data_IF_987685492471
#
_entry.id   IF_987685492471
#
_cell.length_a   1.000
_cell.length_b   1.000
_cell.length_c   1.000
_cell.angle_alpha   90.00
_cell.angle_beta   90.00
_cell.angle_gamma   90.00
#
_symmetry.space_group_name_H-M   'P 1'
#
loop_
_entity.id
_entity.type
_entity.pdbx_description
1 polymer ?
#
# COMPACT_ATOMS: atom_id res chain seq x y z
N UNK A 1 29.09 -33.69 -88.04
CA UNK A 1 29.51 -32.66 -86.82
C UNK A 1 28.63 -31.68 -86.17
N UNK A 2 28.31 -32.33 -84.77
CA UNK A 2 27.36 -31.54 -83.66
C UNK A 2 28.06 -32.59 -82.66
N UNK A 3 28.61 -31.20 -81.81
CA UNK A 3 28.55 -30.89 -80.70
C UNK A 3 27.86 -31.76 -79.31
N UNK A 4 29.18 -31.61 -78.71
CA UNK A 4 29.59 -32.08 -77.19
C UNK A 4 29.79 -31.28 -76.48
N UNK A 5 28.84 -30.59 -75.90
CA UNK A 5 28.19 -29.51 -74.69
C UNK A 5 27.49 -29.54 -73.98
N UNK A 6 26.94 -30.45 -73.19
CA UNK A 6 26.08 -30.71 -72.26
C UNK A 6 26.16 -31.32 -70.93
N UNK A 7 27.35 -32.18 -70.91
CA UNK A 7 27.14 -32.78 -69.36
C UNK A 7 28.25 -32.46 -68.61
N UNK A 8 28.91 -31.11 -68.90
CA UNK A 8 29.82 -30.79 -67.40
C UNK A 8 29.33 -29.84 -66.75
N UNK A 9 28.17 -29.11 -67.00
CA UNK A 9 27.44 -28.48 -66.10
C UNK A 9 26.53 -28.94 -65.21
N UNK A 10 25.54 -30.62 -65.27
CA UNK A 10 25.18 -31.28 -64.66
C UNK A 10 25.53 -31.92 -63.25
N UNK A 11 26.91 -32.15 -63.78
CA UNK A 11 27.92 -32.66 -62.76
C UNK A 11 28.40 -31.76 -61.70
N UNK A 12 28.66 -30.55 -62.00
CA UNK A 12 29.10 -29.60 -61.17
C UNK A 12 27.69 -28.72 -60.41
N UNK A 13 26.68 -28.56 -60.42
CA UNK A 13 25.57 -28.56 -59.30
C UNK A 13 24.83 -29.67 -58.82
N UNK A 14 25.45 -30.76 -58.99
CA UNK A 14 25.22 -32.26 -58.08
C UNK A 14 25.69 -32.09 -57.00
N UNK A 15 27.39 -32.05 -57.21
CA UNK A 15 28.39 -31.86 -56.43
C UNK A 15 28.15 -30.68 -55.19
N UNK A 16 27.80 -29.29 -56.03
CA UNK A 16 27.50 -28.14 -54.79
C UNK A 16 26.37 -28.45 -53.91
N UNK A 17 25.33 -29.17 -54.50
CA UNK A 17 24.15 -29.52 -53.84
C UNK A 17 24.85 -30.65 -52.53
N UNK A 18 25.63 -31.48 -52.74
CA UNK A 18 25.54 -32.71 -52.01
C UNK A 18 26.62 -31.81 -50.95
N UNK A 19 27.55 -31.21 -51.22
CA UNK A 19 28.65 -30.53 -50.32
C UNK A 19 27.65 -29.96 -49.28
N UNK A 20 26.67 -28.89 -49.92
CA UNK A 20 25.87 -28.20 -48.77
C UNK A 20 24.98 -28.63 -47.93
N UNK A 21 24.73 -29.82 -48.15
CA UNK A 21 23.83 -31.04 -47.57
C UNK A 21 24.75 -31.80 -46.29
N UNK A 22 25.77 -32.05 -46.99
CA UNK A 22 26.89 -32.82 -45.62
C UNK A 22 27.38 -31.64 -44.65
N UNK A 23 27.46 -30.25 -45.17
CA UNK A 23 27.99 -29.46 -44.23
C UNK A 23 26.94 -28.29 -43.65
N UNK A 24 25.82 -28.81 -43.65
CA UNK A 24 24.17 -28.55 -42.49
C UNK A 24 24.38 -29.97 -41.32
N UNK A 25 24.37 -30.78 -42.64
CA UNK A 25 24.22 -31.79 -41.40
C UNK A 25 25.39 -32.33 -40.31
N UNK A 26 26.55 -31.83 -40.73
CA UNK A 26 27.83 -31.78 -39.62
C UNK A 26 27.57 -30.60 -38.54
N UNK A 27 26.95 -29.23 -39.47
CA UNK A 27 26.42 -28.14 -38.30
C UNK A 27 25.90 -28.39 -37.42
N UNK A 28 24.90 -29.19 -37.70
CA UNK A 28 23.32 -29.60 -36.94
C UNK A 28 23.46 -30.37 -35.81
N UNK A 29 24.85 -31.62 -36.47
CA UNK A 29 25.42 -32.85 -35.50
C UNK A 29 26.59 -32.32 -34.79
N UNK A 30 27.06 -30.97 -34.64
CA UNK A 30 27.97 -30.27 -33.71
C UNK A 30 27.14 -29.86 -32.47
N UNK A 31 25.67 -29.04 -32.97
CA UNK A 31 24.96 -28.68 -31.83
C UNK A 31 23.88 -29.54 -31.07
N UNK A 32 24.56 -30.86 -31.66
CA UNK A 32 23.36 -31.83 -31.01
C UNK A 32 23.59 -32.09 -29.66
N UNK A 33 25.04 -32.27 -29.18
CA UNK A 33 25.24 -32.19 -27.60
C UNK A 33 25.29 -31.51 -26.75
N UNK A 34 25.62 -30.13 -27.45
CA UNK A 34 24.92 -28.93 -26.63
C UNK A 34 23.47 -28.63 -26.16
N UNK A 35 22.68 -28.84 -26.82
CA UNK A 35 20.95 -28.83 -26.92
C UNK A 35 20.94 -30.13 -26.03
N UNK A 36 21.18 -31.31 -26.07
CA UNK A 36 20.63 -32.36 -24.95
C UNK A 36 21.44 -31.98 -23.58
N UNK A 37 22.53 -31.39 -23.72
CA UNK A 37 23.08 -31.23 -22.21
C UNK A 37 22.03 -29.95 -21.36
N UNK A 38 21.66 -28.90 -22.69
CA UNK A 38 20.60 -27.85 -21.85
C UNK A 38 19.54 -28.46 -21.42
N UNK A 39 19.28 -29.47 -21.92
CA UNK A 39 17.79 -30.32 -22.39
C UNK A 39 17.83 -31.21 -20.37
N UNK A 40 18.56 -31.73 -20.55
CA UNK A 40 18.89 -31.81 -19.14
C UNK A 40 19.16 -31.57 -18.02
N UNK A 41 20.22 -30.19 -18.01
CA UNK A 41 19.81 -29.15 -17.14
C UNK A 41 18.25 -28.56 -16.92
N UNK A 42 17.61 -27.87 -17.78
CA UNK A 42 16.29 -27.75 -17.76
C UNK A 42 15.41 -29.03 -17.09
N UNK A 43 15.69 -30.06 -17.53
CA UNK A 43 15.00 -31.01 -16.84
C UNK A 43 15.16 -31.37 -15.14
N UNK A 44 16.50 -31.37 -14.82
CA UNK A 44 17.44 -31.59 -13.68
C UNK A 44 16.77 -29.94 -12.76
N UNK A 45 16.85 -28.69 -13.16
CA UNK A 45 16.27 -27.88 -12.66
C UNK A 45 14.63 -27.64 -12.33
N UNK A 46 13.97 -28.20 -13.60
CA UNK A 46 12.15 -28.99 -12.85
C UNK A 46 12.19 -29.78 -11.94
N UNK A 47 13.31 -30.99 -11.91
CA UNK A 47 13.53 -31.53 -11.05
C UNK A 47 12.84 -31.40 -9.41
N UNK A 48 14.04 -30.17 -9.44
CA UNK A 48 14.73 -29.89 -8.24
C UNK A 48 13.66 -29.21 -7.69
N UNK A 49 13.04 -27.74 -8.57
CA UNK A 49 11.93 -27.48 -8.61
C UNK A 49 10.66 -27.66 -7.91
N UNK A 50 10.28 -29.00 -8.54
CA UNK A 50 9.13 -29.95 -8.22
C UNK A 50 9.24 -30.60 -6.37
N UNK A 51 10.87 -31.28 -6.36
CA UNK A 51 10.92 -31.62 -5.06
C UNK A 51 11.09 -30.53 -3.79
N UNK A 52 11.36 -29.32 -4.27
CA UNK A 52 11.14 -28.44 -2.81
C UNK A 52 9.74 -27.67 -2.84
N UNK A 53 8.49 -27.76 -4.00
CA UNK A 53 7.46 -27.43 -3.35
C UNK A 53 6.93 -28.18 -2.11
N UNK A 54 6.99 -29.71 -2.03
CA UNK A 54 6.44 -29.90 -0.81
C UNK A 54 7.22 -29.49 0.67
N UNK A 55 8.01 -29.12 0.41
CA UNK A 55 9.31 -28.91 1.99
C UNK A 55 8.78 -27.23 2.04
N UNK A 56 8.87 -26.39 0.79
CA UNK A 56 8.34 -24.92 1.52
C UNK A 56 6.60 -25.13 2.05
N UNK A 57 5.83 -26.00 1.37
CA UNK A 57 4.63 -26.34 1.43
C UNK A 57 4.08 -27.13 3.04
N UNK A 58 5.21 -27.56 3.15
CA UNK A 58 5.18 -28.47 4.60
C UNK A 58 5.84 -27.36 5.71
N UNK A 59 6.84 -26.74 5.27
CA UNK A 59 7.18 -25.25 6.33
C UNK A 59 5.81 -24.18 6.68
N UNK A 60 5.31 -24.04 5.59
CA UNK A 60 4.37 -23.06 5.19
C UNK A 60 3.24 -23.43 6.17
N UNK A 61 2.49 -25.09 6.15
CA UNK A 61 1.58 -25.53 7.25
C UNK A 61 2.33 -25.83 8.32
N UNK A 62 3.42 -25.64 9.08
CA UNK A 62 3.83 -26.02 10.32
C UNK A 62 3.57 -24.33 10.47
N UNK A 63 4.47 -23.54 9.82
CA UNK A 63 4.04 -22.32 10.50
C UNK A 63 2.75 -21.89 10.93
N UNK A 64 2.04 -22.21 9.91
CA UNK A 64 0.59 -21.59 10.34
C UNK A 64 -0.13 -22.36 12.09
N UNK A 65 0.31 -23.58 11.67
CA UNK A 65 0.11 -24.53 13.07
C UNK A 65 0.46 -24.04 14.46
N UNK A 66 1.70 -23.77 13.91
CA UNK A 66 2.44 -23.04 15.49
C UNK A 66 1.81 -21.89 15.71
N UNK A 67 1.64 -21.00 14.36
CA UNK A 67 0.78 -19.56 14.54
C UNK A 67 -0.33 -19.77 15.56
N UNK A 68 -1.55 -20.82 15.05
CA UNK A 68 -2.48 -21.20 15.28
C UNK A 68 -2.75 -21.94 16.96
N UNK A 69 -1.67 -22.59 17.21
CA UNK A 69 -1.01 -23.09 18.63
C UNK A 69 -0.73 -22.18 19.58
N UNK A 70 0.12 -21.03 19.19
CA UNK A 70 0.47 -19.87 20.17
C UNK A 70 -0.68 -19.07 20.64
N UNK A 71 -1.56 -18.80 19.41
CA UNK A 71 -2.93 -18.40 19.87
C UNK A 71 -3.80 -18.69 20.27
N UNK A 72 -4.17 -20.18 20.56
CA UNK A 72 -4.58 -20.98 21.62
C UNK A 72 -4.48 -20.74 22.62
N UNK A 73 -2.82 -21.25 22.63
CA UNK A 73 -2.08 -21.00 24.36
C UNK A 73 -2.40 -19.44 24.91
N UNK A 74 -2.28 -18.58 24.16
CA UNK A 74 -2.60 -17.52 24.47
C UNK A 74 -3.93 -16.60 25.15
N UNK A 75 -4.87 -17.50 24.09
CA UNK A 75 -6.28 -17.51 24.70
C UNK A 75 -6.60 -18.06 26.07
N UNK A 76 -6.15 -19.45 26.09
CA UNK A 76 -6.21 -20.15 27.43
C UNK A 76 -5.24 -19.39 28.66
N UNK A 77 -4.12 -19.09 28.75
CA UNK A 77 -3.60 -18.68 29.37
C UNK A 77 -4.49 -16.92 29.74
N UNK A 78 -4.70 -16.34 29.23
CA UNK A 78 -5.96 -15.50 29.39
C UNK A 78 -7.29 -15.94 29.92
N UNK A 79 -8.02 -17.24 29.96
CA UNK A 79 -8.52 -18.02 30.24
C UNK A 79 -8.40 -18.36 31.77
N UNK A 80 -7.81 -18.90 32.18
CA UNK A 80 -6.78 -19.13 32.90
C UNK A 80 -6.43 -18.30 34.45
N UNK A 81 -6.20 -16.63 33.85
CA UNK A 81 -5.87 -16.04 34.46
C UNK A 81 -7.37 -15.26 35.01
N UNK A 82 -8.58 -15.23 34.21
CA UNK A 82 -9.35 -14.81 34.52
C UNK A 82 -10.23 -16.10 35.94
N UNK A 83 -10.15 -17.32 35.70
CA UNK A 83 -10.55 -18.04 36.84
C UNK A 83 -10.17 -18.08 38.28
N UNK A 84 -8.64 -18.12 37.85
CA UNK A 84 -7.99 -17.80 39.42
C UNK A 84 -8.11 -16.22 40.24
N UNK A 85 -9.11 -15.53 39.69
CA UNK A 85 -9.65 -14.36 40.77
C UNK A 85 -8.79 -13.44 40.89
N UNK A 86 -7.66 -13.47 40.54
CA UNK A 86 -6.36 -12.39 40.96
C UNK A 86 -7.18 -10.84 40.90
N UNK A 87 -7.02 -10.11 41.94
CA UNK A 87 -7.81 -9.24 41.67
C UNK A 87 -7.55 -7.90 40.75
N UNK A 88 -8.49 -7.02 40.48
CA UNK A 88 -8.53 -6.42 39.41
C UNK A 88 -7.32 -5.34 39.35
N UNK A 89 -6.59 -5.17 40.34
CA UNK A 89 -5.58 -3.72 40.87
C UNK A 89 -4.20 -4.66 40.43
N UNK A 90 -4.17 -6.15 40.37
CA UNK A 90 -2.92 -6.83 40.24
C UNK A 90 -2.71 -7.65 38.73
N UNK A 91 -3.98 -7.19 38.08
CA UNK A 91 -4.42 -8.19 36.52
C UNK A 91 -3.30 -6.93 36.01
N UNK A 92 -2.15 -7.92 35.91
CA UNK A 92 -1.39 -7.64 35.11
C UNK A 92 -2.13 -6.80 33.47
N UNK A 93 -2.45 -5.67 33.16
CA UNK A 93 -3.52 -5.34 32.08
C UNK A 93 -3.28 -6.49 30.93
N UNK A 94 -4.23 -7.11 30.61
CA UNK A 94 -4.50 -8.44 29.63
C UNK A 94 -3.71 -7.94 28.70
N UNK A 95 -2.55 -8.60 28.28
CA UNK A 95 -1.84 -8.82 27.11
C UNK A 95 -2.32 -8.80 25.86
N UNK A 96 -2.94 -8.07 25.14
CA UNK A 96 -3.03 -8.15 23.90
C UNK A 96 -2.84 -8.38 22.78
N UNK A 97 -2.38 -9.77 22.52
CA UNK A 97 -1.34 -10.55 21.67
C UNK A 97 -2.07 -9.84 19.89
N UNK A 98 -1.00 -9.73 19.00
CA UNK A 98 -1.37 -9.83 17.60
C UNK A 98 -1.54 -10.82 17.19
N UNK A 99 -1.79 -10.92 15.82
CA UNK A 99 -1.40 -12.50 15.37
C UNK A 99 -0.38 -13.43 15.23
N UNK A 100 0.69 -12.70 15.34
CA UNK A 100 1.69 -13.07 15.76
C UNK A 100 2.39 -13.65 16.84
N UNK A 101 1.52 -13.53 17.94
CA UNK A 101 1.56 -13.52 19.03
C UNK A 101 3.03 -11.90 19.74
N UNK A 102 2.62 -11.25 19.42
CA UNK A 102 3.42 -9.83 19.93
C UNK A 102 2.57 -8.96 20.93
N UNK A 103 2.73 -8.35 21.71
CA UNK A 103 1.90 -7.72 22.58
C UNK A 103 1.51 -6.50 21.74
N UNK A 104 0.05 -6.30 21.96
CA UNK A 104 -0.24 -5.68 21.17
C UNK A 104 -0.51 -4.01 22.08
N UNK A 105 0.17 -2.76 21.76
CA UNK A 105 0.01 -1.57 22.89
C UNK A 105 -1.86 -1.36 23.10
N UNK A 106 -2.15 -0.97 24.49
CA UNK A 106 -3.22 -0.78 24.71
C UNK A 106 -3.95 0.17 24.06
N UNK A 107 -3.05 1.24 23.82
CA UNK A 107 -3.81 2.79 22.90
C UNK A 107 -4.12 2.56 21.21
N UNK A 108 -3.40 0.87 20.97
CA UNK A 108 -3.34 0.71 19.71
C UNK A 108 -4.84 0.33 18.91
N UNK A 109 -5.67 1.52 18.06
CA UNK A 109 -6.89 1.48 17.13
C UNK A 109 -7.61 2.54 18.45
N UNK A 110 -7.10 2.84 18.94
CA UNK A 110 -8.37 3.92 20.01
C UNK A 110 -8.13 5.62 19.86
N UNK A 111 -6.90 5.91 19.28
CA UNK A 111 -6.82 7.44 18.40
C UNK A 111 -7.91 7.56 16.98
N UNK A 112 -7.47 6.24 16.04
CA UNK A 112 -8.76 6.02 14.93
C UNK A 112 -10.27 6.03 15.40
N UNK A 113 -10.33 5.35 16.63
CA UNK A 113 -11.70 5.40 17.05
C UNK A 113 -12.49 6.02 17.40
N UNK A 114 -12.03 7.15 18.11
CA UNK A 114 -11.81 8.75 18.14
C UNK A 114 -12.25 10.00 17.45
N UNK A 115 -10.93 9.87 16.20
CA UNK A 115 -11.30 10.28 15.26
C UNK A 115 -12.57 10.27 14.12
N UNK A 116 -13.02 8.42 14.07
CA UNK A 116 -14.13 8.27 13.17
C UNK A 116 -15.15 9.47 13.58
N UNK A 117 -15.81 9.45 14.78
CA UNK A 117 -17.08 10.24 14.61
C UNK A 117 -16.86 11.56 14.96
N UNK A 118 -15.88 12.02 15.10
CA UNK A 118 -15.10 13.55 14.89
C UNK A 118 -15.36 13.85 13.86
N UNK A 119 -14.42 12.67 12.83
CA UNK A 119 -14.25 12.66 11.74
C UNK A 119 -15.80 13.54 10.73
N UNK A 120 -16.82 12.35 11.42
CA UNK A 120 -18.20 12.35 10.73
C UNK A 120 -18.93 13.79 10.92
N UNK A 121 -18.74 14.13 12.17
CA UNK A 121 -19.30 15.38 12.66
C UNK A 121 -18.87 16.67 11.83
N UNK A 122 -17.41 16.54 11.93
CA UNK A 122 -16.87 17.89 11.13
C UNK A 122 -17.52 18.10 9.63
N UNK A 123 -17.45 16.64 9.32
CA UNK A 123 -17.53 16.29 7.43
C UNK A 123 -18.85 16.76 7.22
N UNK A 124 -20.01 16.13 7.96
CA UNK A 124 -21.27 16.84 7.65
C UNK A 124 -21.22 18.01 7.98
N UNK A 125 -20.74 19.01 8.74
CA UNK A 125 -20.81 20.46 8.96
C UNK A 125 -19.63 21.41 7.94
N UNK A 126 -19.00 20.58 7.12
CA UNK A 126 -18.24 20.52 5.87
C UNK A 126 -19.89 20.82 4.66
N UNK A 127 -19.97 19.79 4.75
CA UNK A 127 -20.95 19.14 3.33
C UNK A 127 -22.38 20.81 3.55
N UNK A 128 -22.47 20.75 4.75
CA UNK A 128 -23.31 22.18 5.20
C UNK A 128 -22.95 23.21 4.70
N UNK A 129 -21.73 23.66 5.26
CA UNK A 129 -21.22 25.04 4.68
C UNK A 129 -20.99 25.32 3.42
N UNK A 130 -20.98 24.04 2.65
CA UNK A 130 -20.64 24.10 0.92
C UNK A 130 -21.81 24.32 0.18
N UNK A 131 -21.36 25.46 -0.65
CA UNK A 131 -22.44 26.16 -1.39
C UNK A 131 -22.37 25.35 -3.00
N UNK A 132 -23.37 24.56 -3.60
CA UNK A 132 -23.69 24.22 -4.81
C UNK A 132 -23.35 22.29 -4.68
N UNK A 133 -23.66 21.82 -5.53
CA UNK A 133 -23.74 20.24 -5.84
C UNK A 133 -22.21 20.10 -5.84
N UNK A 134 -21.33 20.35 -6.81
CA UNK A 134 -20.03 20.03 -7.05
C UNK A 134 -19.30 20.09 -5.88
N UNK A 135 -19.37 20.99 -5.31
CA UNK A 135 -18.54 21.11 -3.60
C UNK A 135 -18.99 20.26 -2.68
N UNK A 136 -20.13 20.39 -2.62
CA UNK A 136 -20.95 19.27 -1.51
C UNK A 136 -20.21 17.99 -2.31
N UNK A 137 -20.23 17.57 -3.01
CA UNK A 137 -19.93 16.23 -3.34
C UNK A 137 -18.15 16.38 -2.96
N UNK A 138 -17.20 17.29 -3.83
CA UNK A 138 -16.14 17.22 -3.21
C UNK A 138 -15.84 16.61 -1.46
N UNK A 139 -16.46 17.84 -1.01
CA UNK A 139 -16.81 17.50 0.47
C UNK A 139 -16.95 16.34 1.47
N UNK A 140 -18.11 15.29 0.41
CA UNK A 140 -18.58 14.34 0.81
C UNK A 140 -17.53 13.33 0.69
N UNK A 141 -17.00 13.31 -0.83
CA UNK A 141 -15.50 12.80 -0.95
C UNK A 141 -14.61 12.53 -0.26
N UNK A 142 -14.21 13.68 0.93
CA UNK A 142 -13.19 14.02 1.76
C UNK A 142 -13.65 13.16 2.68
N UNK A 143 -15.00 13.45 3.43
CA UNK A 143 -15.51 13.07 4.35
C UNK A 143 -15.73 11.30 4.39
N UNK A 144 -15.88 10.91 3.14
CA UNK A 144 -15.89 9.44 3.10
C UNK A 144 -14.75 8.68 3.06
N UNK A 145 -13.87 9.32 2.38
CA UNK A 145 -12.02 8.87 2.72
C UNK A 145 -11.73 8.87 4.07
N UNK A 146 -12.38 10.03 4.77
CA UNK A 146 -12.05 9.95 6.24
C UNK A 146 -12.17 8.65 7.17
N UNK A 147 -13.57 8.57 7.02
CA UNK A 147 -14.62 7.63 7.38
C UNK A 147 -13.78 6.38 7.22
N UNK A 148 -13.70 5.71 5.95
CA UNK A 148 -13.27 4.45 5.55
C UNK A 148 -11.60 4.61 6.20
N UNK A 149 -10.66 5.73 6.10
CA UNK A 149 -9.60 5.41 7.35
C UNK A 149 -9.94 5.25 8.17
N UNK A 150 -10.12 5.79 8.95
CA UNK A 150 -9.91 5.99 10.44
C UNK A 150 -10.74 5.03 11.04
N UNK A 151 -12.37 4.62 10.52
CA UNK A 151 -13.15 3.45 10.86
C UNK A 151 -12.41 1.91 10.38
N UNK A 152 -11.56 1.90 9.52
CA UNK A 152 -11.09 0.79 8.83
C UNK A 152 -9.92 0.48 9.85
N UNK A 153 -8.98 1.56 10.02
CA UNK A 153 -7.85 1.71 10.88
C UNK A 153 -8.15 0.84 12.55
N UNK A 154 -9.20 1.83 13.00
CA UNK A 154 -9.99 1.45 14.27
C UNK A 154 -10.41 -0.16 14.52
N UNK A 155 -11.12 -0.65 13.48
CA UNK A 155 -11.41 -1.88 13.25
C UNK A 155 -10.18 -3.16 13.35
N UNK A 156 -9.74 -2.48 12.37
CA UNK A 156 -8.20 -3.91 12.41
C UNK A 156 -7.53 -3.93 13.44
N UNK A 157 -6.89 -2.50 13.96
CA UNK A 157 -6.72 -2.41 15.69
C UNK A 157 -7.08 -2.86 16.59
N UNK A 158 -7.98 -2.77 16.85
CA UNK A 158 -9.75 -2.75 17.78
C UNK A 158 -9.71 -4.50 18.08
N UNK A 159 -10.13 -4.94 17.11
CA UNK A 159 -10.71 -6.59 16.77
C UNK A 159 -9.48 -7.54 16.91
N UNK A 160 -10.07 -8.52 16.99
CA UNK A 160 -9.65 -9.92 16.82
C UNK A 160 -9.43 -10.86 16.04
N UNK A 161 -8.95 -10.44 15.11
CA UNK A 161 -9.32 -11.05 13.64
C UNK A 161 -8.46 -12.43 13.33
N UNK A 162 -9.35 -13.73 12.63
CA UNK A 162 -8.65 -14.56 12.04
C UNK A 162 -7.84 -14.13 11.36
N UNK A 163 -6.46 -14.72 10.56
CA UNK A 163 -4.81 -14.14 9.84
C UNK A 163 -5.36 -13.67 9.08
N UNK A 164 -6.49 -14.52 8.24
CA UNK A 164 -6.98 -14.21 6.72
C UNK A 164 -7.70 -12.63 6.96
N UNK A 165 -8.70 -12.26 7.45
CA UNK A 165 -9.05 -11.26 7.71
C UNK A 165 -8.25 -10.27 8.63
N UNK A 166 -7.45 -9.94 8.85
CA UNK A 166 -6.28 -9.11 9.31
C UNK A 166 -5.08 -8.92 8.13
N UNK A 167 -4.84 -9.66 7.70
CA UNK A 167 -4.58 -9.68 5.96
C UNK A 167 -5.27 -8.67 5.06
N UNK A 168 -6.40 -9.05 5.14
CA UNK A 168 -6.91 -8.01 4.03
C UNK A 168 -7.51 -6.63 4.86
N UNK A 169 -7.63 -6.36 5.84
CA UNK A 169 -7.90 -5.38 6.62
C UNK A 169 -6.81 -4.53 6.54
N UNK A 170 -5.76 -4.95 7.19
CA UNK A 170 -4.15 -4.40 6.97
C UNK A 170 -3.85 -3.82 5.63
N UNK A 171 -4.17 -4.64 4.21
CA UNK A 171 -4.81 -3.84 3.31
C UNK A 171 -5.21 -2.60 3.10
N UNK A 172 -6.25 -3.20 3.34
CA UNK A 172 -7.64 -1.67 2.85
C UNK A 172 -6.86 -0.23 3.85
N UNK A 173 -5.95 -0.34 5.01
CA UNK A 173 -5.80 0.34 6.35
C UNK A 173 -4.77 1.19 5.39
N UNK A 174 -3.32 0.54 4.33
CA UNK A 174 -2.41 1.11 3.94
C UNK A 174 -3.25 1.13 2.38
N UNK A 175 -4.23 1.16 1.76
CA UNK A 175 -4.65 1.62 0.70
C UNK A 175 -5.34 2.72 0.80
N UNK A 176 -5.72 3.27 2.38
CA UNK A 176 -6.70 4.57 2.79
C UNK A 176 -5.84 5.25 3.15
N UNK A 177 -4.61 5.43 2.96
CA UNK A 177 -4.14 6.94 3.03
C UNK A 177 -4.03 7.21 1.94
N UNK A 178 -3.83 6.57 0.37
CA UNK A 178 -3.87 7.27 -0.74
C UNK A 178 -5.26 7.65 -0.57
N UNK A 179 -6.24 7.14 -0.52
CA UNK A 179 -7.81 8.10 -0.69
C UNK A 179 -7.86 9.36 -0.06
N UNK A 180 -7.38 9.07 1.50
CA UNK A 180 -7.19 10.41 2.04
C UNK A 180 -6.63 11.52 1.34
N UNK A 181 -5.49 11.16 1.08
CA UNK A 181 -4.95 12.51 -0.10
C UNK A 181 -5.57 12.75 -1.02
N UNK A 182 -6.01 11.88 -2.03
CA UNK A 182 -7.09 12.69 -3.03
C UNK A 182 -8.04 12.69 -2.38
N UNK A 183 -8.59 12.38 -1.55
CA UNK A 183 -9.97 12.89 -1.01
C UNK A 183 -9.76 14.37 -0.49
N UNK A 184 -8.34 14.76 0.29
CA UNK A 184 -8.02 16.05 0.67
C UNK A 184 -8.11 16.98 -0.27
N UNK A 185 -7.24 16.58 -1.21
CA UNK A 185 -6.80 17.74 -2.57
C UNK A 185 -8.48 18.53 -3.08
N UNK A 186 -9.50 17.03 -3.40
CA UNK A 186 -10.63 16.83 -3.61
C UNK A 186 -11.88 18.54 -3.75
N UNK A 187 -12.00 18.57 -2.33
CA UNK A 187 -12.20 19.61 -2.04
C UNK A 187 -11.45 21.23 -2.08
N UNK A 188 -10.53 21.03 -1.50
CA UNK A 188 -9.36 22.35 -1.44
C UNK A 188 -9.10 22.80 -2.76
N UNK A 189 -9.03 22.14 -4.05
CA UNK A 189 -8.80 22.78 -5.32
C UNK A 189 -9.64 23.51 -5.60
N UNK A 190 -11.03 23.49 -5.15
CA UNK A 190 -12.21 24.86 -5.38
C UNK A 190 -11.39 26.17 -5.08
N UNK A 191 -10.33 26.46 -4.31
CA UNK A 191 -9.62 27.77 -4.65
C UNK A 191 -8.96 27.99 -5.81
N UNK A 192 -9.46 27.01 -6.74
CA UNK A 192 -8.28 27.52 -7.78
C UNK A 192 -8.90 27.27 -9.05
N UNK A 193 -8.89 27.90 -10.14
CA UNK A 193 -9.66 28.08 -11.79
C UNK A 193 -9.69 26.48 -11.60
N UNK A 194 -11.26 26.50 -12.51
CA UNK A 194 -11.62 25.39 -13.46
C UNK A 194 -10.80 24.45 -13.92
N UNK A 195 -9.08 24.99 -14.46
CA UNK A 195 -8.69 24.30 -15.13
C UNK A 195 -7.56 23.29 -14.56
N UNK A 196 -7.17 23.95 -13.46
CA UNK A 196 -6.29 23.67 -12.46
C UNK A 196 -6.84 22.47 -11.80
N UNK A 197 -7.88 23.12 -10.83
CA UNK A 197 -8.51 22.01 -10.43
C UNK A 197 -8.77 21.10 -10.88
N UNK A 198 -9.33 20.91 -11.98
CA UNK A 198 -10.38 19.21 -12.55
C UNK A 198 -7.79 18.71 -12.75
N UNK A 199 -7.32 19.34 -13.20
CA UNK A 199 -5.78 19.01 -13.44
C UNK A 199 -5.24 17.86 -12.04
N UNK A 200 -5.34 19.07 -11.01
CA UNK A 200 -5.54 18.06 -9.36
C UNK A 200 -6.38 17.39 -9.43
N UNK A 201 -7.61 17.30 -9.66
CA UNK A 201 -8.54 16.15 -8.99
C UNK A 201 -7.97 15.04 -9.29
N UNK A 202 -7.67 14.75 -11.04
CA UNK A 202 -7.52 13.84 -11.86
C UNK A 202 -6.15 13.39 -11.68
N UNK A 203 -4.84 14.38 -11.52
CA UNK A 203 -3.74 13.77 -11.39
C UNK A 203 -3.88 12.68 -9.72
N UNK A 204 -4.50 13.19 -8.61
CA UNK A 204 -4.67 13.01 -7.55
C UNK A 204 -5.21 11.73 -7.45
N UNK A 205 -6.43 11.60 -8.28
CA UNK A 205 -7.00 10.14 -8.36
C UNK A 205 -6.76 9.31 -9.45
N UNK A 206 -5.76 9.63 -10.00
CA UNK A 206 -4.95 8.61 -11.13
C UNK A 206 -3.69 8.23 -10.24
N UNK A 207 -2.64 8.93 -9.88
CA UNK A 207 -1.94 8.53 -9.30
C UNK A 207 -2.61 7.65 -7.28
N UNK A 208 -3.28 7.74 -6.86
CA UNK A 208 -3.93 6.43 -5.90
C UNK A 208 -4.44 5.49 -6.59
N UNK A 209 -5.11 5.69 -8.25
CA UNK A 209 -5.51 4.41 -8.69
C UNK A 209 -4.93 3.27 -9.27
N UNK A 210 -3.30 4.36 -9.61
CA UNK A 210 -1.89 3.71 -9.66
C UNK A 210 -1.34 3.35 -8.54
N UNK A 211 -1.42 3.48 -7.64
CA UNK A 211 -0.65 3.17 -6.04
C UNK A 211 -1.84 2.15 -5.69
N UNK A 212 -2.70 2.12 -5.47
CA UNK A 212 -3.88 1.00 -5.26
C UNK A 212 -3.28 0.03 -6.18
N UNK A 213 -3.41 -0.28 -7.35
CA UNK A 213 -3.48 -0.99 -8.18
C UNK A 213 -1.61 -1.99 -7.62
N UNK A 214 -0.82 -1.37 -7.72
CA UNK A 214 0.45 -1.74 -7.32
C UNK A 214 0.70 -2.57 -5.83
N UNK A 215 -0.09 -2.01 -5.21
CA UNK A 215 -0.25 -2.16 -3.91
C UNK A 215 -1.12 -3.75 -3.53
N UNK A 216 -1.98 -3.60 -4.74
CA UNK A 216 -2.34 -4.92 -4.39
C UNK A 216 -2.06 -6.39 -5.32
N UNK A 217 -1.11 -5.89 -5.79
CA UNK A 217 -0.62 -6.89 -7.31
C UNK A 217 0.88 -7.42 -6.22
N UNK A 218 1.36 -6.21 -5.91
CA UNK A 218 2.48 -6.62 -5.26
C UNK A 218 2.66 -6.80 -3.60
N UNK A 219 1.58 -8.06 -3.40
CA UNK A 219 1.46 -8.39 -1.43
C UNK A 219 2.68 -8.52 -0.90
N UNK A 220 3.84 -8.37 -1.52
CA UNK A 220 5.05 -8.68 -0.21
C UNK A 220 5.70 -7.68 0.07
N UNK A 221 5.81 -6.44 -0.77
CA UNK A 221 6.42 -5.25 -1.12
C UNK A 221 7.10 -4.84 0.95
N UNK A 222 8.25 -4.57 0.81
CA UNK A 222 8.82 -3.92 2.09
C UNK A 222 7.93 -3.02 2.22
N UNK A 223 8.03 -2.52 3.90
CA UNK A 223 7.42 -1.70 4.28
C UNK A 223 7.87 -0.40 3.79
N UNK A 224 9.52 -0.11 3.88
CA UNK A 224 9.71 1.16 3.49
C UNK A 224 9.59 1.76 2.69
N UNK A 225 9.28 0.36 1.08
CA UNK A 225 8.78 1.04 -0.02
C UNK A 225 7.87 1.75 -0.17
N UNK A 226 6.85 1.38 1.03
CA UNK A 226 5.26 1.58 1.18
C UNK A 226 5.58 3.32 1.71
N UNK A 227 6.22 3.38 2.83
CA UNK A 227 6.40 4.69 3.37
C UNK A 227 7.46 5.83 2.16
N UNK A 228 8.20 5.37 1.16
CA UNK A 228 8.81 5.85 0.38
C UNK A 228 7.42 6.63 -0.49
N UNK A 229 6.63 5.96 -0.99
CA UNK A 229 5.42 5.98 -1.88
C UNK A 229 4.82 7.13 -0.97
N UNK A 230 4.58 6.54 -0.29
CA UNK A 230 3.79 7.92 0.59
C UNK A 230 3.60 9.09 0.54
N UNK A 231 5.48 9.26 1.06
CA UNK A 231 6.04 10.41 1.43
C UNK A 231 6.16 10.87 -0.62
N UNK A 232 6.18 10.40 -1.02
CA UNK A 232 6.31 10.63 -3.05
C UNK A 232 5.28 11.40 -3.06
N UNK A 233 3.91 10.67 -2.45
CA UNK A 233 2.73 10.98 -3.26
C UNK A 233 2.21 12.30 -2.67
N UNK A 234 2.40 12.39 -1.01
CA UNK A 234 2.50 13.71 -0.34
C UNK A 234 3.06 14.80 -0.51
N UNK A 235 4.49 14.86 -1.00
CA UNK A 235 5.26 15.93 -1.94
C UNK A 235 4.80 16.16 -3.19
N UNK A 236 3.87 15.51 -3.83
CA UNK A 236 3.85 15.85 -5.23
C UNK A 236 2.79 16.90 -4.52
N UNK A 237 1.79 17.05 -3.99
CA UNK A 237 1.20 17.92 -4.05
C UNK A 237 1.53 19.27 -3.38
N UNK A 238 3.11 19.76 -2.93
CA UNK A 238 3.54 20.70 -2.81
C UNK A 238 3.90 21.54 -3.99
N UNK A 239 3.97 20.49 -5.61
CA UNK A 239 3.94 21.49 -6.61
C UNK A 239 2.65 22.13 -6.66
N UNK A 240 1.23 22.50 -6.09
CA UNK A 240 0.86 23.30 -6.18
C UNK A 240 0.43 24.10 -5.06
N UNK A 241 1.36 24.11 -4.68
CA UNK A 241 1.49 25.33 -2.97
C UNK A 241 1.41 26.63 -3.43
N UNK A 242 2.01 26.41 -4.31
CA UNK A 242 2.73 28.15 -4.90
C UNK A 242 0.98 28.96 -5.74
N UNK A 243 0.18 27.90 -6.56
CA UNK A 243 -1.21 28.63 -6.94
C UNK A 243 -1.97 28.79 -5.88
N UNK A 244 -1.82 27.93 -4.70
CA UNK A 244 -2.72 28.11 -3.65
C UNK A 244 -2.57 29.19 -2.81
N UNK A 245 -1.21 29.53 -2.93
CA UNK A 245 -1.19 30.84 -2.14
C UNK A 245 -1.65 31.87 -2.86
N UNK A 246 -1.15 32.04 -3.91
CA UNK A 246 -1.84 33.25 -4.82
C UNK A 246 -3.03 33.50 -4.58
N UNK A 247 -3.97 32.08 -4.43
CA UNK A 247 -5.62 31.92 -4.89
C UNK A 247 -6.16 32.91 -3.92
N UNK A 248 -7.37 33.87 -4.28
CA UNK A 248 -7.80 34.57 -3.67
C UNK A 248 -8.80 33.73 -2.08
N UNK A 249 -9.00 32.51 -2.90
CA UNK A 249 -9.72 31.69 -1.54
C UNK A 249 -8.80 30.63 -1.17
N UNK A 250 -7.60 31.19 -1.01
CA UNK A 250 -6.89 29.99 -0.30
C UNK A 250 -5.99 30.80 0.64
N UNK A 251 -4.69 31.53 -0.19
CA UNK A 251 -3.87 32.06 0.28
C UNK A 251 -2.60 31.55 1.17
N UNK A 252 -1.74 32.67 2.17
CA UNK A 252 -0.90 31.85 2.89
C UNK A 252 -1.29 31.11 3.78
N UNK A 253 -2.47 31.41 4.59
CA UNK A 253 -2.74 30.66 5.95
C UNK A 253 -3.32 28.90 5.40
N UNK A 254 -4.04 28.75 4.51
CA UNK A 254 -4.47 27.57 3.69
C UNK A 254 -2.87 26.94 3.49
N UNK A 255 -2.11 27.43 3.01
CA UNK A 255 -0.46 26.79 2.41
C UNK A 255 -0.28 26.40 3.82
N UNK A 256 -0.06 27.46 4.95
CA UNK A 256 0.32 26.62 6.11
C UNK A 256 0.05 25.48 7.19
N UNK A 257 -1.26 25.40 7.00
CA UNK A 257 -1.87 24.46 6.92
C UNK A 257 -1.31 23.08 5.97
N UNK A 258 -1.92 23.51 5.29
CA UNK A 258 -1.54 21.84 4.12
C UNK A 258 0.25 21.63 4.23
N UNK A 259 0.75 22.06 4.71
CA UNK A 259 1.88 21.74 4.61
C UNK A 259 2.51 21.31 6.00
N UNK A 260 2.13 21.81 7.02
CA UNK A 260 1.68 21.65 8.83
C UNK A 260 1.76 20.21 8.49
N UNK A 261 0.02 19.86 8.01
CA UNK A 261 -0.81 18.36 7.72
C UNK A 261 0.29 17.79 7.36
N UNK A 262 0.95 18.09 5.82
CA UNK A 262 1.69 17.15 5.37
C UNK A 262 2.70 16.74 5.98
N UNK A 263 3.67 17.98 6.99
CA UNK A 263 4.79 17.39 7.72
C UNK A 263 4.13 16.80 9.04
N UNK A 264 2.88 16.59 9.34
CA UNK A 264 2.84 15.37 10.33
C UNK A 264 2.53 14.04 9.79
N UNK A 265 2.11 14.14 8.78
CA UNK A 265 2.25 12.72 7.89
C UNK A 265 3.54 12.24 7.86
N UNK A 266 3.96 12.84 7.47
CA UNK A 266 5.45 12.70 7.02
C UNK A 266 6.51 11.95 8.35
N UNK A 267 6.28 12.98 9.28
CA UNK A 267 6.91 12.76 10.43
C UNK A 267 5.93 11.48 10.89
N UNK A 268 4.81 11.34 11.08
CA UNK A 268 4.11 9.79 11.65
C UNK A 268 4.91 9.13 10.97
N UNK A 269 4.87 8.92 9.23
CA UNK A 269 5.49 8.01 8.56
C UNK A 269 7.06 7.56 8.91
N UNK A 270 7.65 8.50 9.44
CA UNK A 270 9.18 8.57 9.53
C UNK A 270 9.33 7.72 10.52
N UNK A 271 8.86 7.84 11.77
CA UNK A 271 8.26 7.07 12.77
C UNK A 271 8.18 5.67 12.58
N UNK A 272 7.38 5.42 11.87
CA UNK A 272 6.73 4.18 11.84
C UNK A 272 7.44 3.19 10.71
N UNK A 273 8.39 4.01 10.17
CA UNK A 273 9.36 3.34 9.12
C UNK A 273 10.45 2.77 9.92
N UNK A 274 11.08 3.71 10.96
CA UNK A 274 11.97 3.77 11.93
C UNK A 274 11.52 2.77 13.36
N UNK A 275 10.58 2.73 12.94
CA UNK A 275 10.04 2.30 14.55
C UNK A 275 10.58 2.71 15.63
N UNK A 276 10.76 4.04 15.93
CA UNK A 276 11.03 4.74 17.06
C UNK A 276 11.05 6.45 16.97
N UNK A 277 10.72 7.18 18.10
CA UNK A 277 10.92 6.38 19.28
C UNK A 277 9.40 5.29 19.72
N UNK A 278 10.12 4.71 20.84
CA UNK A 278 8.51 3.21 21.44
C UNK A 278 8.82 4.07 22.93
N UNK A 279 8.22 5.16 23.47
CA UNK A 279 8.36 5.36 24.63
C UNK A 279 7.46 4.26 25.64
N UNK A 280 6.38 3.72 25.30
CA UNK A 280 6.13 2.81 26.19
C UNK A 280 5.60 2.00 25.39
N UNK A 281 6.08 0.72 25.26
CA UNK A 281 6.09 -0.49 24.32
C UNK A 281 4.40 -0.94 24.49
N UNK A 282 3.88 -1.02 26.14
CA UNK A 282 3.17 -1.60 26.35
C UNK A 282 1.48 -0.77 25.94
N UNK A 283 1.68 0.78 25.99
CA UNK A 283 0.64 1.13 26.35
C UNK A 283 0.49 2.26 24.71
N UNK A 284 1.81 3.03 24.83
CA UNK A 284 1.60 4.05 24.08
C UNK A 284 3.41 4.00 23.11
N UNK A 285 3.16 3.24 21.83
CA UNK A 285 4.72 3.19 20.81
C UNK A 285 4.67 3.84 19.48
N UNK A 286 5.47 3.75 18.87
CA UNK A 286 5.67 4.75 17.44
C UNK A 286 4.53 4.00 16.33
N UNK A 287 3.71 3.21 16.94
CA UNK A 287 2.73 3.06 15.72
C UNK A 287 1.39 3.73 16.45
N UNK A 288 1.44 4.08 17.43
CA UNK A 288 0.51 5.00 18.51
C UNK A 288 0.90 6.84 17.57
N UNK A 289 2.02 7.21 18.02
CA UNK A 289 3.05 8.67 17.16
C UNK A 289 2.34 8.63 15.66
N UNK A 290 2.23 8.11 14.97
CA UNK A 290 2.02 7.69 13.37
C UNK A 290 0.72 7.83 13.61
N UNK A 291 -0.28 7.20 14.10
CA UNK A 291 -2.01 7.78 14.33
C UNK A 291 -1.88 8.62 14.77
N UNK A 292 -1.34 9.42 15.92
CA UNK A 292 -1.35 10.88 16.13
C UNK A 292 -1.33 11.64 15.08
N UNK A 293 -0.32 11.49 14.45
CA UNK A 293 0.62 12.27 13.52
C UNK A 293 -0.76 12.01 12.16
N UNK A 294 -1.13 11.29 11.78
CA UNK A 294 -2.37 11.03 11.20
C UNK A 294 -3.60 11.83 11.56
N UNK A 295 -4.17 11.87 12.68
CA UNK A 295 -4.94 12.53 12.66
C UNK A 295 -4.37 14.61 13.19
N UNK A 296 -3.58 14.62 13.65
CA UNK A 296 -3.11 16.21 13.43
C UNK A 296 -2.90 16.41 11.70
N UNK A 297 -2.20 15.84 11.15
CA UNK A 297 -2.33 16.38 9.45
C UNK A 297 -3.64 16.59 9.17
N UNK A 298 -4.71 15.42 9.34
CA UNK A 298 -5.92 15.28 8.64
C UNK A 298 -6.82 16.62 9.43
N UNK A 299 -6.40 16.91 11.09
CA UNK A 299 -7.13 18.23 11.44
C UNK A 299 -6.48 19.40 11.07
N UNK A 300 -5.16 19.75 10.48
CA UNK A 300 -4.81 20.72 9.54
C UNK A 300 -5.04 20.80 8.39
N UNK A 301 -5.76 19.73 7.68
CA UNK A 301 -6.45 19.99 6.39
C UNK A 301 -7.77 20.30 6.25
N UNK A 302 -8.11 19.75 7.48
CA UNK A 302 -9.76 19.89 7.56
C UNK A 302 -10.06 21.16 7.92
N UNK A 303 -9.16 21.84 8.67
CA UNK A 303 -9.50 23.21 8.87
C UNK A 303 -9.17 24.42 7.81
N UNK A 304 -7.69 23.61 6.88
CA UNK A 304 -7.46 24.44 5.51
C UNK A 304 -8.78 24.44 4.64
N UNK A 305 -9.75 23.39 4.59
CA UNK A 305 -10.55 22.96 3.36
C UNK A 305 -11.62 23.74 3.90
N UNK A 306 -11.94 24.06 5.44
CA UNK A 306 -12.95 25.03 5.87
C UNK A 306 -12.76 26.19 5.34
N UNK A 307 -11.38 26.86 6.01
CA UNK A 307 -11.19 27.95 5.23
C UNK A 307 -11.47 28.32 3.61
N UNK A 308 -11.47 27.54 3.21
CA UNK A 308 -11.59 27.46 1.60
C UNK A 308 -13.10 27.40 1.22
N UNK A 309 -13.91 26.90 1.98
CA UNK A 309 -15.26 26.92 1.84
C UNK A 309 -16.01 28.06 2.18
N UNK A 310 -15.31 28.38 3.37
CA UNK A 310 -16.30 30.05 3.99
C UNK A 310 -15.81 30.96 3.01
N UNK A 311 -14.23 30.93 2.28
CA UNK A 311 -13.44 31.77 1.42
C UNK A 311 -14.54 32.01 0.30
N UNK A 312 -15.37 31.30 -0.31
CA UNK A 312 -15.86 30.50 -1.49
C UNK A 312 -17.10 31.39 -1.30
N UNK A 313 -17.77 31.58 -0.46
CA UNK A 313 -19.05 32.19 0.18
C UNK A 313 -18.83 34.47 -0.43
N UNK A 314 -18.12 34.56 -0.43
CA UNK A 314 -17.33 35.96 -0.89
C UNK A 314 -17.15 36.14 -2.45
#
# INVERSE_FOLDING_TARGET
MASTTGDSEKTMHHDAHNSATIAEDATTASKLPAAIEAREQALQAKADAVRSKPQFKAEAIRAKAEEKARHKLAKAENRALKIEGIAPAEVERKIRLDVHGRPKPLMRGWIHAIAAPLSLAAGIVLICLAHGASLKWACAVFMTASLILFTNSACYHLGDWSPRVTDVLRRIDHVNIFLLIAGTYTPVSFALEPFWRNVIIISMWACTAIAIVIHVIWINAPRWLYTVVYIIFGIYGLAYMVMFWNSPYAGPAVVVLLCAGGACYILGAIVYALRKPDPWPRVFGFHEIFHCGTVAGYACHMVAIYMVIVSLWQ
#
